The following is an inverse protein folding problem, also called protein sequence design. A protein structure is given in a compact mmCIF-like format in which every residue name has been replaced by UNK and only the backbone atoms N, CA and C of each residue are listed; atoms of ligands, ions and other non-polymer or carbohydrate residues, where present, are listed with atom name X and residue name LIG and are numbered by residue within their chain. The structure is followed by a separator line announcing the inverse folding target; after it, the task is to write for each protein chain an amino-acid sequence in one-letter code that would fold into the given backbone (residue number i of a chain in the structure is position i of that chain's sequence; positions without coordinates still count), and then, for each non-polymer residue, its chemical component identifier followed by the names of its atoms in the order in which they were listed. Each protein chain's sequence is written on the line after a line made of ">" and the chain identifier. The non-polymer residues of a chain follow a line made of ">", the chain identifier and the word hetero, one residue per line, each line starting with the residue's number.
data_IF_355305575666
#
_entry.id   IF_355305575666
#
_cell.length_a   1.000
_cell.length_b   1.000
_cell.length_c   1.000
_cell.angle_alpha   90.00
_cell.angle_beta   90.00
_cell.angle_gamma   90.00
#
_symmetry.space_group_name_H-M   'P 1'
#
loop_
_entity.id
_entity.type
_entity.pdbx_description
1 polymer ?
#
# COMPACT_ATOMS: atom_id res chain seq x y z
N UNK A 1 15.74 -10.67 17.16
CA UNK A 1 14.82 -10.23 17.29
C UNK A 1 13.99 -10.27 15.90
N UNK A 2 12.64 -10.93 15.89
CA UNK A 2 12.16 -10.86 14.47
C UNK A 2 10.93 -9.40 14.50
N UNK A 3 10.91 -9.03 13.28
CA UNK A 3 10.04 -7.43 13.13
C UNK A 3 9.77 -7.50 11.61
N UNK A 4 8.49 -6.69 11.68
CA UNK A 4 8.77 -6.25 9.94
C UNK A 4 8.09 -4.50 10.50
N UNK A 5 8.52 -3.95 9.51
CA UNK A 5 8.61 -2.08 9.83
C UNK A 5 7.41 -1.62 8.56
N UNK A 6 7.11 -0.83 8.68
CA UNK A 6 6.26 0.15 7.47
C UNK A 6 5.87 1.34 8.05
N UNK A 7 5.74 1.92 7.45
CA UNK A 7 4.83 3.37 7.11
C UNK A 7 3.75 3.46 6.95
N UNK A 8 2.87 4.63 7.69
CA UNK A 8 1.12 4.64 7.34
C UNK A 8 0.69 6.19 7.11
N UNK A 9 1.43 7.08 6.13
CA UNK A 9 1.50 8.36 5.77
C UNK A 9 0.13 8.52 4.64
N UNK A 10 -0.91 9.12 5.20
CA UNK A 10 -2.40 10.16 4.99
C UNK A 10 -1.81 10.69 4.73
N UNK A 11 -2.46 11.36 3.14
CA UNK A 11 -2.07 12.58 2.54
C UNK A 11 -3.42 13.20 2.24
N UNK A 12 -4.19 14.10 2.61
CA UNK A 12 -5.41 14.84 2.19
C UNK A 12 -5.64 14.78 0.24
N UNK A 13 -6.60 14.24 0.28
CA UNK A 13 -7.28 14.33 -1.28
C UNK A 13 -8.70 14.49 -1.10
N UNK A 14 -9.25 15.85 -2.06
CA UNK A 14 -8.36 16.53 -2.86
C UNK A 14 -7.13 17.19 -2.16
N UNK A 15 -6.55 17.79 -2.66
CA UNK A 15 -5.66 18.87 -2.22
C UNK A 15 -6.14 20.03 -2.86
N UNK A 16 -6.76 20.45 -3.65
CA UNK A 16 -7.07 21.27 -3.82
C UNK A 16 -8.97 21.38 -3.63
N UNK A 17 -9.72 22.68 -3.88
CA UNK A 17 -10.74 22.78 -3.29
C UNK A 17 -11.80 22.91 -4.32
N UNK A 18 -11.53 22.96 -5.69
CA UNK A 18 -12.35 22.52 -6.80
C UNK A 18 -11.76 21.05 -7.65
N UNK A 19 -11.16 20.28 -6.60
CA UNK A 19 -10.87 18.56 -7.33
C UNK A 19 -11.70 17.91 -5.99
N UNK A 20 -12.12 16.34 -6.50
CA UNK A 20 -13.02 15.59 -5.81
C UNK A 20 -11.39 14.43 -5.71
N UNK A 21 -12.21 13.74 -4.72
CA UNK A 21 -11.07 12.19 -4.84
C UNK A 21 -11.06 11.56 -5.87
N UNK A 22 -12.02 11.46 -6.68
CA UNK A 22 -12.10 10.75 -8.18
C UNK A 22 -11.25 10.93 -9.14
N UNK A 23 -11.12 12.55 -8.91
CA UNK A 23 -10.09 13.19 -10.42
C UNK A 23 -8.45 12.75 -9.83
N UNK A 24 -8.12 12.20 -8.81
CA UNK A 24 -6.98 11.37 -8.68
C UNK A 24 -6.77 9.98 -8.86
N UNK A 25 -5.46 9.80 -9.09
CA UNK A 25 -4.74 8.65 -9.35
C UNK A 25 -3.64 8.29 -8.63
N UNK A 26 -3.32 6.58 -8.08
CA UNK A 26 -1.85 6.31 -8.51
C UNK A 26 -1.40 5.84 -9.39
N UNK A 27 -0.34 5.95 -9.62
CA UNK A 27 0.37 5.83 -10.41
C UNK A 27 1.64 5.24 -10.05
N UNK A 28 2.34 3.88 -10.70
CA UNK A 28 2.71 3.37 -10.51
C UNK A 28 4.43 3.39 -11.76
N UNK A 29 5.51 3.41 -11.64
CA UNK A 29 6.58 3.18 -12.43
C UNK A 29 6.74 1.92 -13.32
N UNK A 30 6.22 1.31 -12.81
CA UNK A 30 6.46 -0.25 -13.40
C UNK A 30 4.96 -0.39 -13.78
N UNK A 31 4.63 -1.45 -14.47
CA UNK A 31 3.32 -2.18 -14.71
C UNK A 31 2.99 -2.88 -12.88
N UNK A 32 1.77 -3.02 -12.59
CA UNK A 32 1.58 -3.95 -11.92
C UNK A 32 1.41 -5.07 -12.10
N UNK A 33 1.97 -6.02 -11.66
CA UNK A 33 2.25 -7.32 -12.11
C UNK A 33 1.79 -8.58 -11.81
N UNK A 34 0.75 -8.44 -10.25
CA UNK A 34 -0.41 -9.24 -10.15
C UNK A 34 -1.35 -8.60 -9.47
N UNK A 35 -2.48 -9.00 -9.22
CA UNK A 35 -3.95 -8.52 -8.84
C UNK A 35 -3.27 -8.77 -7.20
N UNK A 36 -4.47 -7.42 -6.92
CA UNK A 36 -4.03 -6.95 -5.18
C UNK A 36 -4.43 -8.31 -4.31
N UNK A 37 -4.06 -8.05 -3.21
CA UNK A 37 -4.59 -8.80 -2.10
C UNK A 37 -5.13 -8.11 -0.85
N UNK A 38 -6.28 -8.13 -0.25
CA UNK A 38 -7.37 -7.62 0.81
C UNK A 38 -7.26 -8.23 1.55
N UNK A 39 -7.08 -7.78 3.29
CA UNK A 39 -7.20 -7.83 4.45
C UNK A 39 -9.13 -8.52 4.72
N UNK A 40 -9.40 -9.33 5.27
CA UNK A 40 -10.86 -9.89 5.81
C UNK A 40 -11.02 -8.71 6.65
N UNK A 41 -12.06 -8.14 6.63
CA UNK A 41 -12.44 -6.99 7.32
C UNK A 41 -13.33 -7.20 9.14
N UNK A 42 -13.15 -8.73 8.95
CA UNK A 42 -13.51 -9.10 10.51
C UNK A 42 -12.17 -9.71 11.09
N UNK A 43 -11.27 -10.40 10.59
CA UNK A 43 -10.08 -10.91 11.06
C UNK A 43 -8.97 -10.28 10.92
N UNK A 44 -9.03 -9.45 9.55
CA UNK A 44 -7.79 -8.54 9.54
C UNK A 44 -6.39 -9.90 8.60
N UNK A 45 -7.32 -10.95 8.68
CA UNK A 45 -6.24 -12.03 7.63
C UNK A 45 -6.16 -11.82 6.64
N UNK A 46 -4.74 -12.00 5.69
CA UNK A 46 -4.99 -11.80 3.87
C UNK A 46 -5.13 -13.56 3.78
N UNK A 47 -6.19 -13.61 2.99
CA UNK A 47 -6.48 -14.57 2.33
C UNK A 47 -5.50 -15.18 0.53
N UNK A 48 -4.12 -15.42 0.76
CA UNK A 48 -2.98 -15.09 -0.53
C UNK A 48 -3.46 -15.70 -1.98
N UNK A 49 -4.95 -17.00 -1.66
CA UNK A 49 -5.49 -17.37 -2.83
C UNK A 49 -6.49 -16.69 -3.31
N UNK A 50 -6.98 -15.69 -2.98
CA UNK A 50 -8.34 -15.03 -2.63
C UNK A 50 -7.44 -13.20 -3.45
N UNK A 51 -7.02 -13.32 -4.48
CA UNK A 51 -7.03 -11.73 -5.61
C UNK A 51 -8.09 -10.99 -5.93
N UNK A 52 -7.89 -10.14 -5.99
CA UNK A 52 -8.77 -9.27 -6.76
C UNK A 52 -8.78 -8.47 -7.89
N UNK A 53 -9.14 -9.40 -9.23
CA UNK A 53 -8.83 -8.03 -10.06
C UNK A 53 -8.92 -6.38 -10.23
N UNK A 54 -7.98 -5.71 -10.48
CA UNK A 54 -7.82 -4.13 -9.97
C UNK A 54 -7.08 -3.41 -11.20
N UNK A 55 -5.88 -4.47 -11.60
CA UNK A 55 -4.75 -3.58 -11.41
C UNK A 55 -3.53 -4.67 -12.24
N UNK A 56 -3.53 -5.97 -12.63
CA UNK A 56 -2.59 -6.52 -13.16
C UNK A 56 -2.15 -5.78 -14.68
N UNK A 57 -1.08 -5.96 -15.29
CA UNK A 57 -0.79 -5.23 -16.34
C UNK A 57 -0.88 -3.27 -16.31
N UNK A 58 -1.71 -2.96 -15.69
CA UNK A 58 -1.97 -1.48 -15.59
C UNK A 58 -0.72 -0.87 -14.81
N UNK A 59 -0.48 0.52 -14.91
CA UNK A 59 0.42 1.59 -14.49
C UNK A 59 -0.33 2.40 -13.46
N UNK A 60 -1.85 2.21 -13.12
CA UNK A 60 -2.26 2.68 -12.43
C UNK A 60 -3.82 2.40 -11.77
N UNK A 61 -4.20 3.04 -10.49
CA UNK A 61 -5.54 2.85 -10.09
C UNK A 61 -5.99 4.12 -10.26
N UNK A 62 -7.60 4.43 -10.68
CA UNK A 62 -8.40 5.91 -10.17
C UNK A 62 -8.66 5.55 -8.86
N UNK A 63 -8.69 6.73 -8.35
CA UNK A 63 -9.27 6.88 -6.68
C UNK A 63 -10.86 6.73 -6.95
N UNK A 64 -11.25 5.60 -6.47
CA UNK A 64 -13.32 5.99 -5.91
C UNK A 64 -12.98 5.33 -4.10
N UNK A 65 -13.68 5.95 -3.46
CA UNK A 65 -13.81 5.60 -2.36
C UNK A 65 -14.35 4.39 -2.34
N UNK A 66 -15.48 3.36 -3.16
CA UNK A 66 -15.85 2.66 -3.13
C UNK A 66 -14.38 0.95 -3.18
N UNK A 67 -13.84 1.58 -3.60
CA UNK A 67 -12.52 0.78 -3.60
C UNK A 67 -12.48 0.47 -2.27
N UNK A 68 -12.55 0.86 -1.43
CA UNK A 68 -11.66 0.90 0.07
C UNK A 68 -13.10 0.50 1.13
N UNK A 69 -14.17 1.03 0.73
CA UNK A 69 -15.72 1.09 1.90
C UNK A 69 -16.22 -0.02 2.20
N UNK A 70 -16.09 -1.05 1.32
CA UNK A 70 -16.24 -2.80 1.71
C UNK A 70 -14.86 -3.51 1.02
N UNK A 71 -13.94 -3.21 1.17
CA UNK A 71 -13.23 -4.33 0.61
C UNK A 71 -11.61 -3.67 1.34
N UNK A 72 -11.14 -2.84 2.69
CA UNK A 72 -10.20 -2.45 3.24
C UNK A 72 -8.79 -2.03 2.20
N UNK A 73 -7.75 -2.41 2.35
CA UNK A 73 -6.45 -2.14 1.64
C UNK A 73 -6.08 -2.48 0.78
N UNK A 74 -5.94 -1.83 -0.28
CA UNK A 74 -5.37 -2.85 -1.51
C UNK A 74 -4.14 -3.22 -1.50
N UNK A 75 -3.88 -4.29 -0.94
CA UNK A 75 -1.83 -4.43 -0.64
C UNK A 75 -1.31 -4.80 -2.11
N UNK A 76 -0.91 -4.35 -2.62
CA UNK A 76 0.51 -4.49 -3.61
C UNK A 76 1.81 -5.39 -2.89
N UNK A 77 1.41 -6.74 -2.77
CA UNK A 77 2.47 -7.75 -1.96
C UNK A 77 3.71 -7.77 -3.26
N UNK A 78 4.75 -8.02 -2.81
CA UNK A 78 6.27 -7.76 -4.06
C UNK A 78 6.37 -7.16 -5.12
N UNK A 79 5.74 -6.08 -4.67
CA UNK A 79 5.66 -5.36 -6.05
C UNK A 79 6.76 -4.84 -6.56
N UNK A 80 7.18 -4.79 -8.08
CA UNK A 80 7.87 -4.30 -8.72
C UNK A 80 8.66 -3.25 -8.40
N UNK A 81 7.13 -2.16 -8.72
CA UNK A 81 7.27 -0.73 -8.68
C UNK A 81 8.16 -0.65 -7.53
N UNK A 82 8.71 0.77 -7.77
CA UNK A 82 9.21 1.31 -6.03
C UNK A 82 8.83 2.85 -5.81
N UNK A 83 8.11 3.50 -7.19
CA UNK A 83 7.60 4.29 -6.69
C UNK A 83 6.27 4.28 -7.22
N UNK A 84 5.23 5.17 -6.52
CA UNK A 84 3.95 5.61 -6.71
C UNK A 84 3.70 7.05 -6.43
N UNK A 85 2.80 7.28 -7.31
CA UNK A 85 2.19 9.02 -7.26
C UNK A 85 0.93 9.21 -6.88
N UNK A 86 0.17 9.52 -6.32
CA UNK A 86 -1.02 10.32 -5.89
C UNK A 86 -1.18 12.15 -6.50
N UNK A 87 -1.82 11.86 -7.51
CA UNK A 87 -1.55 13.41 -8.35
C UNK A 87 -3.34 13.60 -8.76
N UNK A 88 -4.00 14.58 -8.63
CA UNK A 88 -4.54 15.15 -9.17
C UNK A 88 -5.04 15.82 -10.21
N UNK A 89 -6.03 16.19 -10.84
CA UNK A 89 -6.12 16.81 -12.67
C UNK A 89 -5.11 17.95 -12.53
N UNK A 90 -5.33 18.78 -11.97
CA UNK A 90 -4.38 20.06 -11.59
C UNK A 90 -2.75 19.84 -11.80
N UNK A 91 -2.43 18.43 -11.82
CA UNK A 91 -1.06 18.01 -11.74
C UNK A 91 -0.46 18.06 -10.01
N UNK A 92 -0.99 18.63 -9.35
CA UNK A 92 -0.23 18.39 -7.44
C UNK A 92 -0.33 17.12 -7.39
N UNK A 93 0.47 16.82 -6.47
CA UNK A 93 0.61 15.48 -5.67
C UNK A 93 1.16 15.40 -4.94
N UNK A 94 1.43 13.46 -4.53
CA UNK A 94 2.41 13.17 -3.75
C UNK A 94 3.21 11.98 -4.42
N UNK A 95 4.12 12.08 -4.88
CA UNK A 95 5.30 10.66 -5.01
C UNK A 95 6.15 10.40 -3.61
N UNK A 96 5.70 8.89 -3.57
CA UNK A 96 6.30 8.08 -2.63
C UNK A 96 7.19 7.13 -3.68
N UNK A 97 9.00 7.18 -2.85
CA UNK A 97 9.99 6.00 -3.38
C UNK A 97 9.81 5.61 -1.84
N UNK A 98 9.74 3.92 -2.45
CA UNK A 98 9.95 3.11 -1.59
C UNK A 98 11.08 1.64 -1.83
N UNK A 99 12.09 2.29 -1.59
CA UNK A 99 13.00 0.44 -2.29
C UNK A 99 13.18 -0.37 -1.33
N UNK A 100 13.45 0.08 -0.09
CA UNK A 100 13.93 -0.82 0.99
C UNK A 100 12.29 -1.77 1.54
N UNK A 101 11.03 -1.50 0.78
CA UNK A 101 10.09 -1.69 1.10
C UNK A 101 9.56 -3.03 -0.14
N UNK A 102 9.17 -4.00 0.60
CA UNK A 102 8.64 -5.10 -0.61
C UNK A 102 7.36 -4.94 -0.89
N UNK A 103 6.13 -3.87 -0.33
CA UNK A 103 4.89 -4.29 -0.48
C UNK A 103 4.44 -2.74 -0.70
N UNK A 104 3.62 -2.26 -0.99
CA UNK A 104 2.87 -0.98 -1.07
C UNK A 104 1.47 -1.11 -0.98
N UNK A 105 1.00 -0.74 0.28
CA UNK A 105 -0.80 -0.36 0.21
C UNK A 105 -1.43 1.00 0.06
N UNK A 106 -2.74 0.58 -0.76
CA UNK A 106 -3.10 1.76 -0.93
C UNK A 106 -4.59 1.70 0.04
N UNK A 107 -4.99 3.07 0.84
CA UNK A 107 -6.06 2.81 1.61
C UNK A 107 -6.71 3.74 1.50
N UNK A 108 -7.77 3.89 2.13
CA UNK A 108 -8.79 4.94 2.68
C UNK A 108 -9.90 4.61 3.30
N UNK A 109 -10.13 5.54 4.30
CA UNK A 109 -11.08 5.35 5.86
C UNK A 109 -12.72 5.29 4.96
N UNK A 110 -13.52 4.27 5.36
CA UNK A 110 -14.79 4.58 4.96
C UNK A 110 -15.72 5.98 5.22
N UNK A 111 -16.69 6.15 4.98
CA UNK A 111 -17.59 7.30 5.13
C UNK A 111 -16.99 8.42 3.72
N UNK A 112 -16.59 8.48 3.01
CA UNK A 112 -16.08 9.01 1.84
C UNK A 112 -14.85 9.92 2.58
N UNK A 113 -13.65 10.02 3.35
CA UNK A 113 -12.85 10.14 3.69
C UNK A 113 -11.65 10.78 3.01
N UNK A 114 -11.72 11.82 3.11
CA UNK A 114 -10.67 13.14 2.17
C UNK A 114 -8.70 13.05 2.14
N UNK A 115 -8.55 11.51 2.28
CA UNK A 115 -7.40 11.41 2.15
C UNK A 115 -7.11 9.77 1.90
N UNK A 116 -6.00 9.50 1.12
CA UNK A 116 -5.53 8.32 0.45
C UNK A 116 -3.94 8.18 1.28
N UNK A 117 -4.19 7.15 1.84
CA UNK A 117 -2.82 6.62 2.49
C UNK A 117 -1.76 5.89 1.22
N UNK A 118 -0.86 6.35 1.27
CA UNK A 118 0.68 5.24 0.78
C UNK A 118 0.97 4.68 1.47
N UNK A 119 1.12 3.16 2.00
CA UNK A 119 1.89 2.82 3.01
C UNK A 119 3.12 1.78 2.19
N UNK A 120 3.97 2.27 2.78
CA UNK A 120 5.25 1.47 2.17
C UNK A 120 5.79 0.32 3.43
N UNK A 121 5.29 -1.00 3.32
CA UNK A 121 5.97 -1.65 4.41
C UNK A 121 6.71 -3.27 3.85
N UNK A 122 7.63 -3.19 4.51
CA UNK A 122 8.60 -4.42 4.66
C UNK A 122 7.53 -6.11 4.57
N UNK A 123 6.81 -5.87 5.55
CA UNK A 123 5.75 -7.30 5.32
C UNK A 123 4.69 -6.73 5.28
N UNK A 124 3.31 -7.65 5.32
CA UNK A 124 2.08 -7.48 5.34
C UNK A 124 1.55 -8.05 6.25
N UNK A 125 0.08 -8.11 7.12
CA UNK A 125 -0.74 -8.85 7.78
C UNK A 125 -0.68 -10.33 7.61
N UNK A 126 -1.12 -10.97 8.73
CA UNK A 126 -1.06 -12.38 8.87
C UNK A 126 -2.07 -13.24 7.79
N UNK A 127 -1.04 -14.02 7.23
CA UNK A 127 -2.21 -14.83 5.98
C UNK A 127 -2.02 -16.06 5.96
N UNK A 128 -3.36 -16.60 5.71
CA UNK A 128 -3.82 -17.72 5.77
C UNK A 128 -2.95 -18.79 5.55
N UNK A 129 -2.11 -18.60 5.14
CA UNK A 129 -0.98 -19.89 4.96
C UNK A 129 -0.21 -19.40 6.05
N UNK A 130 0.16 -19.10 6.59
CA UNK A 130 1.44 -18.75 8.05
C UNK A 130 0.86 -19.83 8.92
N UNK A 131 1.85 -19.97 9.85
CA UNK A 131 1.49 -20.75 11.45
C UNK A 131 1.59 -19.49 11.99
N UNK A 132 1.58 -20.20 13.56
CA UNK A 132 1.76 -19.54 14.86
C UNK A 132 3.58 -19.01 14.84
N UNK A 133 4.26 -19.53 14.35
CA UNK A 133 5.89 -19.09 14.13
C UNK A 133 5.90 -18.01 13.54
N UNK A 134 6.37 -17.23 14.40
CA UNK A 134 6.55 -15.66 13.73
C UNK A 134 7.64 -15.13 12.82
N UNK A 135 8.76 -16.16 12.82
CA UNK A 135 10.05 -16.32 12.79
C UNK A 135 9.35 -16.49 11.37
N UNK A 136 8.80 -17.51 10.94
CA UNK A 136 8.47 -17.59 9.63
C UNK A 136 6.98 -16.72 8.95
N UNK A 137 6.68 -16.15 9.37
CA UNK A 137 5.70 -14.75 9.11
C UNK A 137 6.50 -14.22 7.88
N UNK A 138 5.44 -13.81 6.73
CA UNK A 138 5.88 -13.78 5.34
C UNK A 138 6.80 -11.56 5.83
N UNK A 139 7.82 -11.73 4.31
CA UNK A 139 8.88 -10.40 5.31
C UNK A 139 9.16 -10.09 6.38
N UNK A 140 9.32 -11.15 7.43
CA UNK A 140 9.69 -10.97 8.50
C UNK A 140 11.26 -10.68 8.69
N UNK A 141 12.01 -9.80 9.47
CA UNK A 141 13.53 -9.59 9.18
C UNK A 141 13.66 -10.32 10.57
N UNK A 142 14.82 -10.96 10.49
CA UNK A 142 15.52 -10.93 11.79
C UNK A 142 16.94 -10.41 12.30
N UNK A 143 16.98 -9.66 13.61
CA UNK A 143 17.97 -8.72 14.05
C UNK A 143 18.74 -9.85 14.21
N UNK A 144 19.56 -9.43 14.71
CA UNK A 144 20.50 -10.36 15.46
C UNK A 144 21.11 -9.83 16.19
N UNK A 145 21.44 -10.30 17.43
CA UNK A 145 21.85 -9.01 18.62
C UNK A 145 22.82 -8.03 18.44
N UNK A 146 23.08 -6.73 19.22
CA UNK A 146 24.08 -5.82 18.43
C UNK A 146 24.12 -5.68 16.79
N UNK A 147 23.08 -5.98 16.21
CA UNK A 147 22.79 -5.43 14.78
C UNK A 147 22.40 -4.39 14.39
N UNK A 148 22.05 -3.38 13.53
CA UNK A 148 20.99 -2.31 13.21
C UNK A 148 20.82 -2.64 11.54
N UNK A 149 19.29 -2.63 11.14
CA UNK A 149 19.07 -2.53 9.91
C UNK A 149 18.24 -1.19 9.46
N UNK A 150 18.33 -0.78 8.30
CA UNK A 150 17.88 0.57 7.88
C UNK A 150 16.71 0.56 6.65
N UNK A 151 15.53 1.16 6.75
CA UNK A 151 14.82 1.11 5.61
C UNK A 151 14.50 2.17 5.79
N UNK A 152 14.37 2.96 4.03
CA UNK A 152 13.89 4.27 4.19
C UNK A 152 12.68 4.00 3.29
N UNK A 153 12.11 5.38 2.82
CA UNK A 153 11.10 5.72 1.74
C UNK A 153 11.04 7.32 2.00
N UNK A 154 10.92 8.06 0.59
CA UNK A 154 11.19 9.44 0.85
C UNK A 154 9.88 9.68 0.24
N UNK A 155 9.26 10.52 0.50
CA UNK A 155 7.98 11.64 -0.14
C UNK A 155 8.58 12.93 -0.64
N UNK A 156 7.72 13.04 -1.69
CA UNK A 156 8.07 14.31 -2.28
C UNK A 156 6.42 15.06 -2.53
N UNK A 157 6.23 15.93 -2.59
CA UNK A 157 5.25 16.86 -3.34
C UNK A 157 5.41 17.40 -4.65
N UNK A 158 4.56 17.52 -5.61
CA UNK A 158 4.64 17.48 -6.92
C UNK A 158 3.73 18.91 -7.11
#
# INVERSE_FOLDING_TARGET
>A
MPFVIGGHPAFNCPLDSDENFEDYKVIFDKPISKDVLRPDHSTGIVNINKRYPATQGKYYIDMQHNLFEENDAMIFDDIVSKKATLIGKNGKGIKIEYQDMANLLVWSACGNAPFVALEPWSGIANCSDETDEIEKKRGMTILEPDSEAVFSYKITMI
#
